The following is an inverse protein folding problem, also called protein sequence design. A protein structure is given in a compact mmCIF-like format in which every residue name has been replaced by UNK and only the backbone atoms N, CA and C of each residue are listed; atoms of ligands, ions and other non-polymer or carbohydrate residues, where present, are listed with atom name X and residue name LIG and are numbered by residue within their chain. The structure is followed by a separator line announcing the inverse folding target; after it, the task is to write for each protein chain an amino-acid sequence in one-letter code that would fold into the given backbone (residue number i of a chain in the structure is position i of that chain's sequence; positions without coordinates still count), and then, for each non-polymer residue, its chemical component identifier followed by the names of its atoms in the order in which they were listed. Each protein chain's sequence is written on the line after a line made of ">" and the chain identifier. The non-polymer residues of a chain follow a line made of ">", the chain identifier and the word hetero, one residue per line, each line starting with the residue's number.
data_IF_117922868223
#
_entry.id   IF_117922868223
#
_cell.length_a   1.000
_cell.length_b   1.000
_cell.length_c   1.000
_cell.angle_alpha   90.00
_cell.angle_beta   90.00
_cell.angle_gamma   90.00
#
_symmetry.space_group_name_H-M   'P 1'
#
loop_
_entity.id
_entity.type
_entity.pdbx_description
1 polymer ?
#
# COMPACT_ATOMS: atom_id res chain seq x y z
N UNK A 1 -6.79 -19.08 5.04
CA UNK A 1 -6.85 -17.90 5.08
C UNK A 1 -5.37 -17.65 4.25
N UNK A 2 -4.16 -18.05 4.15
CA UNK A 2 -3.03 -17.99 3.41
C UNK A 2 -3.30 -18.07 2.40
N UNK A 3 -4.82 -19.44 1.68
CA UNK A 3 -4.62 -19.80 0.49
C UNK A 3 -4.95 -18.70 -0.14
N UNK A 4 -5.71 -17.57 -0.06
CA UNK A 4 -5.71 -16.41 -0.39
C UNK A 4 -4.97 -15.49 -1.42
N UNK A 5 -3.55 -15.36 -0.44
CA UNK A 5 -2.60 -14.97 -0.53
C UNK A 5 -1.79 -15.69 -2.07
N UNK A 6 -1.54 -16.94 -1.75
CA UNK A 6 -0.97 -17.94 -2.45
C UNK A 6 -1.60 -17.92 -3.50
N UNK A 7 -2.89 -17.91 -4.13
CA UNK A 7 -3.68 -17.91 -5.22
C UNK A 7 -3.32 -16.62 -5.89
N UNK A 8 -3.54 -15.38 -5.67
CA UNK A 8 -2.82 -14.02 -6.02
C UNK A 8 -1.36 -14.19 -6.75
N UNK A 9 -0.50 -14.76 -5.50
CA UNK A 9 0.38 -14.98 -6.30
C UNK A 9 1.08 -16.39 -7.56
N UNK A 10 -0.07 -17.24 -7.13
CA UNK A 10 0.49 -18.06 -8.21
C UNK A 10 0.24 -17.52 -9.63
N UNK A 11 -0.78 -16.60 -9.76
CA UNK A 11 -1.64 -15.90 -10.67
C UNK A 11 -0.64 -15.22 -11.44
N UNK A 12 0.62 -14.34 -10.55
CA UNK A 12 1.73 -13.51 -10.87
C UNK A 12 2.61 -14.14 -11.44
N UNK A 13 2.52 -15.65 -11.14
CA UNK A 13 3.70 -16.28 -11.39
C UNK A 13 3.37 -17.15 -12.75
N UNK A 14 2.14 -17.32 -12.95
CA UNK A 14 1.41 -17.97 -14.59
C UNK A 14 1.33 -16.94 -15.38
N UNK A 15 1.65 -15.63 -15.36
CA UNK A 15 0.99 -14.21 -15.71
C UNK A 15 2.59 -13.52 -16.40
N UNK A 16 2.49 -12.61 -15.99
CA UNK A 16 3.61 -11.27 -16.82
C UNK A 16 5.22 -11.92 -15.78
N UNK A 17 5.25 -12.64 -15.00
CA UNK A 17 6.40 -13.18 -14.19
C UNK A 17 7.10 -13.97 -14.90
N UNK A 18 6.08 -15.12 -15.33
CA UNK A 18 6.35 -16.84 -15.35
C UNK A 18 7.90 -16.97 -16.66
N UNK A 19 8.22 -15.60 -16.95
CA UNK A 19 9.38 -15.55 -17.68
C UNK A 19 10.81 -15.39 -16.61
N UNK A 20 10.81 -15.02 -15.63
CA UNK A 20 11.56 -14.48 -14.86
C UNK A 20 12.06 -15.46 -13.50
N UNK A 21 11.11 -16.63 -13.76
CA UNK A 21 10.52 -17.37 -12.39
C UNK A 21 11.82 -19.05 -13.24
N UNK A 22 12.59 -18.93 -13.04
CA UNK A 22 13.53 -20.32 -13.94
C UNK A 22 14.34 -20.37 -12.67
N UNK A 23 14.34 -19.79 -10.93
CA UNK A 23 15.09 -20.01 -9.91
C UNK A 23 14.29 -20.65 -9.00
N UNK A 24 15.15 -21.90 -8.61
CA UNK A 24 14.76 -22.56 -7.31
C UNK A 24 14.01 -21.68 -6.14
N UNK A 25 14.36 -20.54 -5.93
CA UNK A 25 13.09 -19.86 -5.62
C UNK A 25 11.91 -19.09 -5.82
N UNK A 26 10.79 -19.37 -5.21
CA UNK A 26 9.35 -18.97 -6.04
C UNK A 26 8.90 -17.56 -5.30
N UNK A 27 8.52 -16.74 -5.58
CA UNK A 27 7.75 -15.99 -4.75
C UNK A 27 6.57 -15.80 -3.92
N UNK A 28 6.20 -17.31 -3.79
CA UNK A 28 5.08 -17.32 -3.17
C UNK A 28 5.70 -18.48 -1.95
N UNK A 29 6.90 -18.58 -1.88
CA UNK A 29 7.80 -19.07 -0.68
C UNK A 29 8.32 -17.67 0.06
N UNK A 30 8.82 -16.44 -0.66
CA UNK A 30 9.13 -15.26 -0.10
C UNK A 30 7.63 -15.06 0.82
N UNK A 31 6.21 -14.44 -0.17
CA UNK A 31 5.20 -14.35 0.92
C UNK A 31 4.77 -15.01 1.78
N UNK A 32 5.48 -16.31 2.21
CA UNK A 32 4.98 -17.00 2.88
C UNK A 32 5.64 -17.00 4.55
N UNK A 33 7.07 -16.76 3.74
CA UNK A 33 7.79 -16.33 5.33
C UNK A 33 7.62 -14.88 5.69
N UNK A 34 7.80 -13.89 4.53
CA UNK A 34 7.27 -13.01 5.27
C UNK A 34 5.65 -12.88 6.30
N UNK A 35 4.30 -13.30 5.87
CA UNK A 35 3.37 -13.96 6.73
C UNK A 35 4.29 -14.11 8.13
N UNK A 36 5.00 -15.24 7.76
CA UNK A 36 5.68 -16.22 9.12
C UNK A 36 6.31 -15.11 10.10
N UNK A 37 6.81 -14.17 9.29
CA UNK A 37 8.10 -12.92 10.02
C UNK A 37 6.59 -11.69 10.70
N UNK A 38 5.86 -11.66 9.78
CA UNK A 38 4.50 -10.62 10.70
C UNK A 38 4.47 -11.34 11.95
N UNK A 39 3.50 -12.86 12.04
CA UNK A 39 3.38 -13.29 12.80
C UNK A 39 4.21 -13.46 14.24
N UNK A 40 5.57 -13.33 13.93
CA UNK A 40 6.40 -13.70 14.85
C UNK A 40 7.28 -12.25 15.58
N UNK A 41 6.85 -11.05 14.94
CA UNK A 41 7.76 -9.70 15.02
C UNK A 41 6.34 -8.63 14.93
N UNK A 42 4.75 -8.78 15.37
CA UNK A 42 4.45 -8.20 15.75
C UNK A 42 4.12 -8.09 17.11
N UNK A 43 3.98 -6.87 17.85
CA UNK A 43 3.53 -6.25 18.91
C UNK A 43 2.52 -5.41 19.25
N UNK A 44 1.79 -5.31 20.11
CA UNK A 44 0.69 -5.14 21.22
C UNK A 44 1.06 -3.09 21.08
N UNK A 45 0.23 -2.54 20.36
CA UNK A 45 -0.19 -0.99 20.78
C UNK A 45 -0.30 -0.72 21.74
N UNK A 46 -0.61 0.79 22.33
CA UNK A 46 -1.36 1.33 23.71
C UNK A 46 -2.43 0.81 24.14
N UNK A 47 -3.71 0.85 22.91
CA UNK A 47 -5.07 0.53 22.77
C UNK A 47 -5.07 -0.67 22.81
N UNK A 48 -4.44 -1.74 23.01
CA UNK A 48 -4.69 -3.03 22.53
C UNK A 48 -4.79 -3.45 20.97
N UNK A 49 -4.52 -2.93 20.11
CA UNK A 49 -4.17 -3.47 18.85
C UNK A 49 -3.10 -4.04 18.38
N UNK A 50 -2.93 -4.69 17.43
CA UNK A 50 -1.79 -5.81 17.24
C UNK A 50 -1.49 -4.70 15.73
N UNK A 51 0.56 -4.23 15.94
CA UNK A 51 0.87 -3.57 15.30
C UNK A 51 1.75 -4.44 14.64
N UNK A 52 1.58 -4.61 13.02
CA UNK A 52 2.69 -5.37 12.01
C UNK A 52 4.12 -4.69 11.68
N UNK A 53 4.70 -5.02 11.71
CA UNK A 53 5.74 -4.87 11.23
C UNK A 53 5.84 -4.05 9.83
N UNK A 54 6.51 -3.17 9.24
CA UNK A 54 6.19 -2.80 7.82
C UNK A 54 7.34 -2.13 7.22
N UNK A 55 8.79 -2.89 7.63
CA UNK A 55 9.65 -3.00 7.16
C UNK A 55 10.24 -4.29 6.49
N UNK A 56 10.70 -4.61 5.43
CA UNK A 56 10.85 -5.97 5.13
C UNK A 56 12.02 -5.58 4.29
N UNK A 57 13.62 -6.10 4.95
CA UNK A 57 14.37 -6.72 4.04
C UNK A 57 14.27 -7.98 3.71
N UNK A 58 14.43 -8.59 2.40
CA UNK A 58 14.53 -9.61 1.72
C UNK A 58 15.47 -10.14 1.40
N UNK A 59 16.38 -10.96 1.94
CA UNK A 59 17.97 -11.01 1.68
C UNK A 59 17.68 -12.63 0.91
N UNK A 60 18.16 -12.90 -0.41
CA UNK A 60 18.35 -13.94 -1.27
C UNK A 60 20.06 -14.46 -1.78
N UNK A 61 20.50 -15.02 -2.38
CA UNK A 61 21.54 -15.30 -3.09
C UNK A 61 21.75 -15.04 -4.34
N UNK A 62 22.94 -14.59 -4.32
CA UNK A 62 23.47 -13.58 -5.82
C UNK A 62 22.79 -14.19 -6.99
N UNK A 63 22.56 -15.41 -7.03
CA UNK A 63 22.32 -16.36 -8.53
C UNK A 63 20.19 -15.88 -8.43
N UNK A 64 19.93 -16.32 -7.22
CA UNK A 64 18.35 -15.66 -7.42
C UNK A 64 18.09 -14.33 -7.67
N UNK A 65 18.69 -13.36 -6.95
CA UNK A 65 18.55 -11.88 -7.22
C UNK A 65 18.82 -11.76 -8.78
N UNK A 66 20.10 -12.03 -9.41
CA UNK A 66 19.87 -11.97 -10.90
C UNK A 66 19.38 -12.19 -11.39
N UNK A 67 18.48 -13.60 -11.07
CA UNK A 67 17.14 -13.70 -11.90
C UNK A 67 15.92 -12.98 -11.62
N UNK A 68 15.36 -12.29 -10.70
CA UNK A 68 14.68 -11.06 -10.16
C UNK A 68 14.80 -10.04 -10.81
N UNK A 69 15.98 -9.58 -10.93
CA UNK A 69 16.48 -7.78 -11.08
C UNK A 69 15.44 -7.15 -12.16
N UNK A 70 15.06 -7.85 -13.29
CA UNK A 70 14.09 -6.67 -13.89
C UNK A 70 12.88 -6.70 -13.62
N UNK A 71 12.58 -7.63 -12.64
CA UNK A 71 11.01 -8.02 -12.47
C UNK A 71 11.26 -6.89 -10.49
N UNK A 72 12.58 -6.81 -9.74
CA UNK A 72 12.48 -6.05 -8.95
C UNK A 72 11.63 -5.77 -8.23
N UNK A 73 11.03 -4.15 -8.60
CA UNK A 73 10.65 -3.10 -8.43
C UNK A 73 8.85 -3.36 -8.37
N UNK A 74 8.52 -4.36 -9.54
CA UNK A 74 7.44 -5.12 -9.75
C UNK A 74 7.32 -6.09 -8.51
N UNK A 75 7.86 -6.89 -8.21
CA UNK A 75 7.58 -7.89 -7.15
C UNK A 75 7.82 -7.66 -6.00
N UNK A 76 8.34 -6.31 -5.53
CA UNK A 76 8.75 -5.63 -4.31
C UNK A 76 6.97 -5.31 -3.94
N UNK A 77 6.63 -4.34 -5.19
CA UNK A 77 4.91 -3.40 -4.96
C UNK A 77 3.77 -4.77 -4.91
N UNK A 78 4.22 -5.81 -5.08
CA UNK A 78 3.15 -6.88 -5.06
C UNK A 78 3.30 -7.30 -3.51
N UNK A 79 4.15 -7.40 -3.31
CA UNK A 79 4.64 -8.05 -1.89
C UNK A 79 4.11 -7.13 -0.72
N UNK A 80 4.01 -6.04 -0.89
CA UNK A 80 3.88 -4.63 -0.38
C UNK A 80 2.33 -4.57 -0.18
N UNK A 81 1.85 -4.82 -1.43
CA UNK A 81 0.39 -5.13 -1.28
C UNK A 81 -0.12 -6.32 -0.75
N UNK A 82 0.20 -7.54 -0.65
CA UNK A 82 -0.08 -8.69 0.03
C UNK A 82 0.04 -8.17 1.36
N UNK A 83 1.36 -7.81 2.00
CA UNK A 83 1.49 -7.66 3.33
C UNK A 83 0.34 -6.58 3.78
N UNK A 84 -0.07 -6.03 3.09
CA UNK A 84 -1.38 -4.51 3.08
C UNK A 84 -2.55 -5.60 3.40
N UNK A 85 -2.69 -6.60 2.35
CA UNK A 85 -3.81 -7.32 2.24
C UNK A 85 -4.13 -8.32 3.46
N UNK A 86 -2.84 -8.94 3.72
CA UNK A 86 -2.96 -9.74 4.95
C UNK A 86 -3.08 -9.14 6.16
N UNK A 87 -2.74 -8.03 6.52
CA UNK A 87 -2.81 -7.45 7.94
C UNK A 87 -4.41 -6.90 8.00
N UNK A 88 -4.72 -6.36 7.02
CA UNK A 88 -6.13 -5.34 6.94
C UNK A 88 -7.28 -7.16 7.32
N UNK A 89 -6.88 -7.79 6.85
CA UNK A 89 -7.90 -9.20 6.94
C UNK A 89 -7.83 -9.62 8.59
N UNK A 90 -6.53 -9.31 9.25
CA UNK A 90 -6.07 -10.17 10.24
C UNK A 90 -5.90 -9.09 10.83
N UNK A 91 -6.78 -7.61 10.79
CA UNK A 91 -7.02 -6.16 11.67
C UNK A 91 -5.66 -5.68 12.25
N UNK A 92 -4.41 -5.86 11.78
CA UNK A 92 -3.27 -5.34 11.86
C UNK A 92 -3.02 -4.09 11.75
N UNK A 93 -2.21 -2.95 12.21
CA UNK A 93 -2.19 -2.01 12.13
C UNK A 93 -0.46 -1.62 12.45
N UNK A 94 -0.57 -0.53 10.86
CA UNK A 94 1.09 0.11 10.83
C UNK A 94 0.95 0.82 11.16
N UNK A 95 2.55 1.59 11.42
CA UNK A 95 2.73 2.98 12.36
C UNK A 95 3.63 3.58 11.23
N UNK A 96 3.50 2.95 10.07
CA UNK A 96 4.22 4.12 9.30
C UNK A 96 4.41 2.83 7.79
N UNK A 97 4.58 3.56 6.23
CA UNK A 97 4.65 2.68 5.19
C UNK A 97 5.53 1.49 5.24
N UNK A 98 4.71 1.01 4.44
CA UNK A 98 5.06 -0.96 4.46
C UNK A 98 6.24 -0.75 3.04
N UNK A 99 7.44 -0.53 3.12
CA UNK A 99 8.38 -0.90 2.35
C UNK A 99 8.95 -2.59 2.30
N UNK A 100 8.81 -3.31 1.28
CA UNK A 100 10.19 -4.48 0.64
C UNK A 100 11.13 -4.04 0.15
N UNK A 101 11.89 -4.23 0.38
CA UNK A 101 12.97 -4.54 -0.28
C UNK A 101 14.19 -5.48 -0.52
N UNK A 102 14.65 -6.45 -1.60
CA UNK A 102 15.18 -7.11 -2.04
C UNK A 102 16.37 -6.95 -2.44
N UNK A 103 17.70 -7.65 -1.54
CA UNK A 103 18.91 -7.21 -1.34
C UNK A 103 19.06 -9.10 -1.68
N UNK A 104 20.53 -8.89 -2.04
CA UNK A 104 21.67 -9.91 -2.54
C UNK A 104 22.36 -10.16 -1.46
N UNK A 105 23.07 -11.42 -1.19
CA UNK A 105 23.61 -11.64 -0.40
C UNK A 105 24.72 -12.80 -1.22
N UNK A 106 26.05 -12.11 -1.17
CA UNK A 106 27.17 -12.77 -1.76
C UNK A 106 27.30 -13.80 -1.09
N UNK A 107 27.82 -14.97 -1.92
CA UNK A 107 28.52 -16.33 -1.32
C UNK A 107 27.27 -17.21 -0.72
N UNK A 108 26.11 -16.83 -0.80
CA UNK A 108 25.13 -17.91 -0.21
C UNK A 108 24.41 -18.63 -1.50
N UNK A 109 24.01 -19.64 -0.67
CA UNK A 109 23.59 -21.07 -2.08
C UNK A 109 22.37 -20.11 -2.53
N UNK A 110 21.74 -20.78 -4.00
CA UNK A 110 20.89 -20.58 -4.65
C UNK A 110 19.42 -21.22 -3.64
N UNK A 111 18.54 -20.76 -3.66
CA UNK A 111 17.15 -20.82 -2.56
C UNK A 111 17.36 -20.24 -1.05
N UNK A 112 18.37 -19.52 -1.06
CA UNK A 112 18.77 -19.15 0.22
C UNK A 112 17.83 -17.74 0.34
N UNK A 113 17.04 -17.90 1.19
CA UNK A 113 15.68 -16.68 1.71
C UNK A 113 15.69 -16.41 3.71
N UNK A 114 16.15 -15.05 3.67
CA UNK A 114 16.09 -14.42 4.99
C UNK A 114 15.36 -13.61 4.37
N UNK A 115 14.55 -13.15 6.00
CA UNK A 115 13.49 -12.05 6.01
C UNK A 115 14.18 -11.50 7.44
N UNK A 116 14.18 -9.90 7.20
CA UNK A 116 14.23 -9.36 8.61
C UNK A 116 13.16 -8.00 8.03
N UNK A 117 12.31 -8.75 9.64
CA UNK A 117 10.88 -7.99 9.37
C UNK A 117 11.24 -6.94 10.88
N UNK A 118 11.16 -5.78 10.39
CA UNK A 118 10.97 -4.28 11.28
C UNK A 118 9.84 -3.73 11.62
N UNK A 119 9.46 -2.69 12.85
CA UNK A 119 8.44 -2.14 12.76
C UNK A 119 9.18 -0.46 12.67
N UNK A 120 9.08 0.12 11.90
CA UNK A 120 8.88 1.59 11.68
C UNK A 120 7.87 2.84 11.93
N UNK A 121 7.84 3.30 12.58
CA UNK A 121 7.27 4.43 13.00
C UNK A 121 7.72 5.90 12.05
N UNK A 122 6.43 6.13 11.34
CA UNK A 122 6.86 7.53 10.82
C UNK A 122 7.34 8.68 11.35
N UNK A 123 8.04 9.36 10.90
CA UNK A 123 8.04 11.03 11.84
C UNK A 123 7.25 11.57 12.31
N UNK A 124 6.22 11.46 11.53
CA UNK A 124 4.62 12.33 12.38
C UNK A 124 3.65 11.15 13.01
N UNK A 125 3.82 10.08 13.50
CA UNK A 125 3.38 9.45 13.97
C UNK A 125 2.14 8.71 13.30
N UNK A 126 2.12 9.45 12.43
CA UNK A 126 1.01 8.92 11.30
C UNK A 126 1.52 7.68 10.39
N UNK A 127 0.65 7.02 9.68
CA UNK A 127 1.01 5.82 8.46
C UNK A 127 0.61 6.67 7.10
N UNK A 128 1.68 7.03 6.50
CA UNK A 128 1.64 7.60 5.28
C UNK A 128 0.28 7.10 4.63
N UNK A 129 -0.26 8.21 4.40
CA UNK A 129 -1.79 7.98 3.16
C UNK A 129 -1.34 8.50 1.65
N UNK A 130 -2.11 8.10 1.08
CA UNK A 130 -2.24 7.87 -0.48
C UNK A 130 -3.40 7.82 -1.13
N UNK A 131 -3.30 8.71 -2.19
CA UNK A 131 -4.91 8.28 -2.98
C UNK A 131 -4.51 7.83 -4.20
N UNK A 132 -5.01 6.32 -4.79
CA UNK A 132 -4.88 5.06 -5.28
C UNK A 132 -5.87 5.64 -6.52
N UNK A 133 -5.69 6.61 -8.10
CA UNK A 133 -6.16 6.63 -8.65
C UNK A 133 -7.01 5.40 -9.51
N UNK A 134 -7.88 5.75 -10.42
CA UNK A 134 -8.23 4.13 -10.76
C UNK A 134 -7.20 3.94 -12.10
N UNK A 135 -6.64 4.55 -12.60
CA UNK A 135 -5.13 4.00 -13.37
C UNK A 135 -4.49 3.22 -12.76
N UNK A 136 -4.62 3.07 -11.30
CA UNK A 136 -3.40 2.61 -10.86
C UNK A 136 -2.54 3.69 -9.91
N UNK A 137 -2.24 4.99 -10.77
CA UNK A 137 -1.44 5.85 -9.96
C UNK A 137 -1.51 5.97 -8.45
N UNK A 138 -0.54 5.86 -7.81
CA UNK A 138 -0.88 6.64 -6.07
C UNK A 138 0.05 8.04 -6.36
N UNK A 139 -1.08 9.09 -5.38
CA UNK A 139 -0.44 10.13 -5.19
C UNK A 139 -0.13 10.48 -3.56
N UNK A 140 0.64 10.48 -3.03
CA UNK A 140 0.91 9.78 -1.84
C UNK A 140 0.69 11.58 -0.99
N UNK A 141 0.10 11.62 0.37
CA UNK A 141 -0.67 12.48 0.91
C UNK A 141 0.60 12.73 1.78
N UNK A 142 1.65 14.05 1.99
CA UNK A 142 2.50 14.60 2.81
C UNK A 142 1.81 15.42 3.89
N UNK A 143 2.88 16.18 4.05
CA UNK A 143 2.60 16.80 5.25
C UNK A 143 1.81 18.53 4.47
N UNK A 144 1.10 18.60 3.13
CA UNK A 144 0.76 19.63 2.11
C UNK A 144 -0.42 19.17 1.90
N UNK A 145 -1.33 20.36 1.67
CA UNK A 145 -2.73 19.51 1.52
C UNK A 145 -3.20 19.41 0.18
N UNK A 146 -3.35 18.34 -0.26
CA UNK A 146 -3.63 17.32 -1.49
C UNK A 146 -4.97 18.35 -1.68
N UNK A 147 -5.02 18.75 -2.90
CA UNK A 147 -6.09 19.79 -4.03
C UNK A 147 -6.52 18.47 -4.51
N UNK A 148 -8.18 18.48 -4.75
CA UNK A 148 -9.09 17.46 -5.81
C UNK A 148 -9.77 18.70 -6.64
N UNK A 149 -9.65 18.67 -7.75
CA UNK A 149 -10.80 19.20 -8.60
C UNK A 149 -10.63 19.25 -10.13
N UNK A 150 -11.11 19.79 -10.97
CA UNK A 150 -11.10 20.11 -12.27
C UNK A 150 -10.34 21.25 -12.46
N UNK A 151 -9.48 22.12 -11.67
CA UNK A 151 -8.76 23.12 -12.10
C UNK A 151 -7.56 22.36 -12.39
N UNK A 152 -6.77 23.50 -13.00
CA UNK A 152 -5.03 22.66 -14.01
C UNK A 152 -4.48 22.68 -12.88
N UNK A 153 -4.02 23.46 -11.75
CA UNK A 153 -3.12 23.67 -10.43
C UNK A 153 -3.49 22.34 -9.69
N UNK A 154 -4.80 21.56 -9.79
CA UNK A 154 -4.87 20.64 -8.83
C UNK A 154 -4.14 19.77 -8.31
N UNK A 155 -4.05 19.07 -7.41
CA UNK A 155 -2.87 17.73 -7.02
C UNK A 155 -3.58 16.53 -7.83
N UNK A 156 -4.99 16.50 -7.41
CA UNK A 156 -5.08 15.37 -8.01
C UNK A 156 -6.48 15.91 -9.01
N UNK A 157 -5.71 16.29 -10.47
CA UNK A 157 -6.34 17.00 -11.38
C UNK A 157 -7.69 15.84 -12.04
N UNK A 158 -9.35 16.07 -12.10
CA UNK A 158 -9.99 15.45 -12.51
C UNK A 158 -10.96 15.97 -14.06
N UNK A 159 -10.61 15.97 -15.30
CA UNK A 159 -11.10 16.47 -16.01
C UNK A 159 -12.09 16.19 -16.46
N UNK A 160 -13.06 16.65 -15.75
CA UNK A 160 -14.78 16.14 -16.26
C UNK A 160 -15.59 17.00 -15.72
N UNK A 161 -16.40 17.24 -16.66
CA UNK A 161 -17.30 18.64 -16.16
C UNK A 161 -18.47 18.76 -15.20
N UNK A 162 -18.81 17.31 -15.11
CA UNK A 162 -19.32 16.98 -13.35
C UNK A 162 -18.45 17.62 -12.18
N UNK A 163 -17.57 17.58 -12.16
CA UNK A 163 -16.62 18.11 -10.59
C UNK A 163 -16.29 19.45 -10.72
N UNK A 164 -16.21 19.77 -9.77
CA UNK A 164 -16.33 21.42 -9.15
C UNK A 164 -14.80 21.99 -9.27
N UNK A 165 -14.59 23.19 -9.96
CA UNK A 165 -12.94 23.28 -10.33
C UNK A 165 -12.29 23.21 -8.80
N UNK A 166 -13.13 23.71 -7.72
CA UNK A 166 -12.03 23.18 -6.39
C UNK A 166 -13.40 22.27 -5.96
N UNK A 167 -13.31 21.03 -5.73
CA UNK A 167 -13.93 20.15 -5.08
C UNK A 167 -14.15 19.57 -3.69
N UNK A 168 -12.84 18.66 -3.73
CA UNK A 168 -12.13 18.42 -2.22
C UNK A 168 -10.74 19.02 -1.60
N UNK A 169 -10.48 18.55 -0.45
CA UNK A 169 -8.92 18.75 -0.22
C UNK A 169 -8.72 17.47 1.03
N UNK A 170 -8.04 17.12 0.85
CA UNK A 170 -7.52 16.10 1.68
C UNK A 170 -5.89 17.24 2.44
N UNK A 171 -5.84 16.90 3.58
CA UNK A 171 -5.10 17.37 4.73
C UNK A 171 -4.63 16.34 5.91
N UNK A 172 -3.60 16.11 6.55
CA UNK A 172 -2.80 15.57 7.58
C UNK A 172 -3.35 16.39 8.76
N UNK A 173 -3.68 15.56 9.88
CA UNK A 173 -3.93 16.39 11.02
C UNK A 173 -3.84 15.36 11.85
N UNK A 174 -3.88 15.66 13.40
CA UNK A 174 -3.55 15.01 14.47
C UNK A 174 -4.21 13.45 14.86
N UNK A 175 -5.36 13.19 13.81
CA UNK A 175 -6.08 12.17 14.15
C UNK A 175 -6.31 11.55 12.88
N UNK A 176 -5.35 12.03 11.79
CA UNK A 176 -5.31 11.35 10.93
C UNK A 176 -5.82 12.42 9.61
N UNK A 177 -6.10 11.27 7.91
CA UNK A 177 -6.47 12.61 7.40
C UNK A 177 -7.66 12.71 7.37
N UNK A 178 -7.67 13.97 7.03
CA UNK A 178 -9.47 14.96 6.87
C UNK A 178 -9.49 15.38 5.39
N UNK A 179 -10.83 14.35 4.71
CA UNK A 179 -11.05 14.77 3.47
C UNK A 179 -12.47 16.00 4.41
N UNK A 180 -12.06 16.71 3.22
CA UNK A 180 -13.07 18.18 3.37
C UNK A 180 -13.61 18.30 1.90
N UNK A 181 -14.84 18.75 1.88
CA UNK A 181 -15.70 18.82 0.78
C UNK A 181 -15.83 20.12 0.46
N UNK A 182 -15.06 21.09 -0.73
CA UNK A 182 -15.30 22.22 -0.83
C UNK A 182 -16.75 23.42 -1.09
N UNK A 183 -17.44 22.98 -0.72
CA UNK A 183 -18.98 22.91 -1.44
C UNK A 183 -19.23 23.09 -2.42
N UNK A 184 -18.88 21.31 -2.69
CA UNK A 184 -19.34 21.35 -4.52
C UNK A 184 -20.42 21.30 -5.06
N UNK A 185 -20.64 21.19 -6.71
CA UNK A 185 -21.83 21.04 -6.95
C UNK A 185 -22.52 19.76 -6.82
N UNK A 186 -21.86 18.84 -7.06
CA UNK A 186 -22.58 17.44 -6.54
C UNK A 186 -22.25 16.54 -5.59
N UNK A 187 -20.91 17.32 -4.76
CA UNK A 187 -20.86 16.09 -3.64
C UNK A 187 -19.68 15.60 -3.69
N UNK A 188 -18.96 15.20 -2.15
CA UNK A 188 -18.62 14.11 -2.20
C UNK A 188 -18.79 12.87 -1.66
N UNK A 189 -18.75 12.08 -1.86
CA UNK A 189 -19.16 10.59 -1.02
C UNK A 189 -17.72 9.59 -0.55
N UNK A 190 -18.04 9.18 0.61
CA UNK A 190 -16.64 8.12 1.01
C UNK A 190 -17.86 6.62 1.55
N UNK A 191 -17.39 6.11 0.92
CA UNK A 191 -18.48 4.57 0.64
C UNK A 191 -20.05 4.69 0.62
N UNK A 192 -19.97 5.56 -0.49
CA UNK A 192 -21.50 5.62 -1.09
C UNK A 192 -22.74 7.17 0.18
N UNK A 193 -21.52 7.08 1.07
CA UNK A 193 -22.45 8.32 2.23
C UNK A 193 -21.95 9.78 1.87
N UNK A 194 -22.74 10.68 1.36
CA UNK A 194 -22.36 12.33 1.29
C UNK A 194 -21.88 12.67 2.73
N UNK A 195 -20.42 13.62 2.41
CA UNK A 195 -19.74 14.39 3.23
C UNK A 195 -19.37 15.54 3.55
N UNK A 196 -19.86 15.94 4.27
CA UNK A 196 -18.85 17.37 3.91
C UNK A 196 -17.77 17.46 4.31
N UNK A 197 -17.15 16.90 5.70
CA UNK A 197 -15.45 16.46 6.41
C UNK A 197 -15.75 14.65 6.89
N UNK A 198 -14.62 14.20 6.46
CA UNK A 198 -14.72 12.76 6.74
C UNK A 198 -13.26 12.80 7.03
N UNK A 199 -12.73 11.76 8.20
CA UNK A 199 -11.48 11.37 8.53
C UNK A 199 -11.57 9.59 8.02
N UNK A 200 -10.33 10.09 6.69
CA UNK A 200 -10.35 9.13 6.46
C UNK A 200 -9.66 7.73 6.50
N UNK A 201 -10.15 6.04 6.65
CA UNK A 201 -9.88 5.01 6.89
C UNK A 201 -9.03 4.31 5.95
N UNK A 202 -8.58 3.35 6.57
CA UNK A 202 -8.02 2.39 5.25
C UNK A 202 -8.58 1.92 4.71
N UNK A 203 -8.95 1.77 2.59
CA UNK A 203 -9.97 1.50 1.64
C UNK A 203 -10.88 2.30 1.70
N UNK A 204 -11.02 3.39 2.17
CA UNK A 204 -12.26 4.15 1.87
C UNK A 204 -12.07 4.47 0.24
N UNK A 205 -13.85 4.17 0.18
CA UNK A 205 -13.64 4.53 -1.32
C UNK A 205 -14.50 6.22 -1.53
N UNK A 206 -13.75 7.17 -2.17
CA UNK A 206 -14.11 8.44 -2.17
C UNK A 206 -14.34 8.62 -3.34
N UNK A 207 -15.90 9.06 -4.27
CA UNK A 207 -16.65 9.54 -5.24
C UNK A 207 -16.66 10.26 -5.31
N UNK A 208 -16.06 11.17 -6.63
CA UNK A 208 -16.59 12.71 -6.90
C UNK A 208 -17.47 12.23 -8.19
N UNK A 209 -18.62 12.05 -8.37
CA UNK A 209 -19.76 11.83 -9.20
C UNK A 209 -19.06 10.10 -10.11
N UNK A 210 -18.96 10.16 -10.97
CA UNK A 210 -18.52 8.49 -11.68
C UNK A 210 -16.86 8.80 -11.63
N UNK A 211 -16.49 9.62 -11.00
CA UNK A 211 -14.40 9.09 -10.67
C UNK A 211 -14.82 8.46 -8.94
N UNK A 212 -13.88 7.49 -8.78
CA UNK A 212 -13.39 6.62 -7.67
C UNK A 212 -12.26 6.83 -7.81
N UNK A 213 -12.18 7.28 -6.16
CA UNK A 213 -10.27 6.86 -6.05
C UNK A 213 -10.33 6.37 -4.60
N UNK A 214 -10.06 5.75 -4.28
CA UNK A 214 -9.58 4.77 -2.95
C UNK A 214 -7.98 5.26 -2.25
N UNK A 215 -8.77 5.71 -0.60
CA UNK A 215 -7.51 5.97 -0.22
C UNK A 215 -7.01 4.61 0.55
N UNK A 216 -5.49 4.72 0.80
CA UNK A 216 -4.62 3.68 1.62
C UNK A 216 -3.98 4.28 2.79
N UNK A 217 -4.14 3.95 3.51
CA UNK A 217 -3.33 4.33 4.80
C UNK A 217 -2.21 3.14 5.18
N UNK A 218 -0.69 3.21 4.94
CA UNK A 218 0.49 2.85 4.66
C UNK A 218 0.94 2.74 3.46
#
# INVERSE_FOLDING_TARGET
>A
MIKKVENKLEKLVEGTFAKFFSSELKPVEISRKIVREIELNRSIGVHGDYLAPNNFDVVISESDYSNFIEAKEPLEQELEETIRDYCYQEGYIFLGSINVSIEKEENSRPGTLRIDARLKQDENGCPPGALVLPDGKRVPIGNNVISIGRLQDSTVRIDDPSISRNQAEVLLQENGYLLTDLGSTNGTLVNGHRISQHVLADRDQIEFGSYKIRFEAS
#
